data_IF_019645168696
#
_entry.id   IF_019645168696
#
_cell.length_a   1.000
_cell.length_b   1.000
_cell.length_c   1.000
_cell.angle_alpha   90.00
_cell.angle_beta   90.00
_cell.angle_gamma   90.00
#
_symmetry.space_group_name_H-M   'P 1'
#
loop_
_entity.id
_entity.type
_entity.pdbx_description
1 polymer ?
#
# COMPACT_ATOMS: atom_id res chain seq x y z
N UNK A 1 -3.71 -15.64 -18.75
CA UNK A 1 -5.07 -15.41 -19.14
C UNK A 1 -5.29 -14.13 -19.05
N UNK A 2 -6.01 -13.27 -20.14
CA UNK A 2 -5.94 -12.30 -20.14
C UNK A 2 -7.50 -11.65 -19.90
N UNK A 3 -7.54 -11.07 -18.55
CA UNK A 3 -8.60 -10.61 -18.15
C UNK A 3 -9.84 -10.12 -18.73
N UNK A 4 -9.77 -9.73 -20.10
CA UNK A 4 -10.32 -9.05 -21.28
C UNK A 4 -10.12 -7.08 -20.69
N UNK A 5 -9.73 -7.00 -20.12
CA UNK A 5 -9.93 -5.69 -19.15
C UNK A 5 -7.86 -4.96 -20.23
N UNK A 6 -8.02 -3.70 -20.51
CA UNK A 6 -7.02 -3.30 -20.91
C UNK A 6 -5.69 -2.82 -19.16
N UNK A 7 -4.78 -2.98 -19.46
CA UNK A 7 -3.18 -2.93 -18.47
C UNK A 7 -3.66 -1.84 -18.34
N UNK A 8 -3.35 -1.21 -16.96
CA UNK A 8 -3.22 0.08 -16.68
C UNK A 8 -1.65 0.51 -16.31
N UNK A 9 -1.44 1.59 -16.06
CA UNK A 9 0.00 2.46 -16.22
C UNK A 9 0.92 1.93 -15.19
N UNK A 10 0.80 0.28 -14.97
CA UNK A 10 1.19 -0.34 -13.33
C UNK A 10 2.97 -0.89 -13.80
N UNK A 11 3.61 0.10 -15.07
CA UNK A 11 5.16 -0.09 -15.42
C UNK A 11 6.14 0.62 -14.36
N UNK A 12 7.06 -0.38 -14.15
CA UNK A 12 8.43 0.29 -13.54
C UNK A 12 9.70 0.15 -14.30
N UNK A 13 10.51 0.91 -14.53
CA UNK A 13 11.42 0.91 -14.57
C UNK A 13 12.96 0.14 -14.34
N UNK A 14 13.38 -0.64 -14.78
CA UNK A 14 14.69 -1.62 -14.33
C UNK A 14 15.80 -1.77 -15.61
N UNK A 15 16.90 -0.92 -15.12
CA UNK A 15 17.81 -0.62 -16.13
C UNK A 15 17.43 -0.31 -17.27
N UNK A 16 16.61 0.57 -17.06
CA UNK A 16 16.25 1.29 -18.84
C UNK A 16 15.19 0.11 -19.71
N UNK A 17 14.48 -0.75 -19.00
CA UNK A 17 13.50 -1.44 -19.70
C UNK A 17 12.30 -1.61 -18.68
N UNK A 18 11.07 -1.84 -19.05
CA UNK A 18 9.56 -1.72 -18.55
C UNK A 18 9.55 -2.83 -17.98
N UNK A 19 8.87 -2.87 -17.02
CA UNK A 19 7.90 -4.27 -16.33
C UNK A 19 6.82 -4.33 -15.34
N UNK A 20 5.80 -5.20 -15.37
CA UNK A 20 4.87 -5.14 -15.14
C UNK A 20 5.47 -5.16 -13.58
N UNK A 21 4.88 -4.08 -12.62
CA UNK A 21 4.73 -3.90 -11.06
C UNK A 21 4.83 -4.99 -10.47
N UNK A 22 3.50 -6.15 -10.54
CA UNK A 22 3.35 -7.57 -9.99
C UNK A 22 4.82 -8.59 -9.89
N UNK A 23 5.49 -8.11 -11.34
CA UNK A 23 6.56 -8.86 -11.41
C UNK A 23 8.03 -9.04 -10.54
N UNK A 24 8.33 -7.21 -9.76
CA UNK A 24 8.73 -6.91 -9.92
C UNK A 24 9.20 -6.49 -7.99
N UNK A 25 8.61 -5.67 -7.59
CA UNK A 25 7.95 -5.37 -6.48
C UNK A 25 7.11 -6.74 -5.56
N UNK A 26 6.54 -8.18 -6.29
CA UNK A 26 6.13 -8.93 -5.19
C UNK A 26 7.24 -10.06 -5.71
N UNK A 27 6.96 -10.65 -4.41
CA UNK A 27 7.94 -12.39 -4.72
C UNK A 27 7.10 -12.96 -3.93
N UNK A 28 7.15 -14.84 -4.22
CA UNK A 28 7.22 -15.59 -3.20
C UNK A 28 8.33 -16.23 -3.03
N UNK A 29 8.41 -17.16 -1.89
CA UNK A 29 9.58 -17.56 -1.08
C UNK A 29 8.92 -18.57 -0.27
N UNK A 30 9.59 -20.00 -0.28
CA UNK A 30 8.79 -20.53 1.30
C UNK A 30 7.66 -20.56 1.19
N UNK A 31 6.32 -20.24 0.44
CA UNK A 31 5.41 -19.85 0.44
C UNK A 31 5.11 -18.54 1.07
N UNK A 32 5.78 -18.08 1.82
CA UNK A 32 5.90 -16.43 2.11
C UNK A 32 5.83 -15.41 0.88
N UNK A 33 4.99 -14.71 1.61
CA UNK A 33 5.13 -13.44 0.48
C UNK A 33 6.12 -11.77 1.01
N UNK A 34 6.62 -11.47 -0.03
CA UNK A 34 7.35 -9.69 0.21
C UNK A 34 6.70 -9.19 -0.33
N UNK A 35 7.08 -7.79 0.03
CA UNK A 35 6.58 -6.83 -1.21
C UNK A 35 8.01 -5.85 -1.00
N UNK A 36 8.38 -5.44 -1.74
CA UNK A 36 9.37 -4.47 -1.58
C UNK A 36 8.74 -2.62 -1.24
N UNK A 37 9.45 -2.73 -0.04
CA UNK A 37 8.57 -1.51 0.67
C UNK A 37 9.71 -0.19 0.76
N UNK A 38 9.51 0.62 0.05
CA UNK A 38 10.06 2.02 -0.25
C UNK A 38 10.35 2.82 1.48
N UNK A 39 9.55 3.05 1.94
CA UNK A 39 9.85 3.27 3.20
C UNK A 39 8.37 3.28 4.48
N UNK A 40 8.71 3.26 5.79
CA UNK A 40 8.16 3.21 6.70
C UNK A 40 7.75 4.14 7.67
N UNK A 41 7.01 5.16 7.78
CA UNK A 41 7.09 6.36 8.32
C UNK A 41 5.75 6.95 8.92
N UNK A 42 5.88 7.40 10.02
CA UNK A 42 5.01 8.30 11.03
C UNK A 42 4.58 9.54 10.18
N UNK A 43 3.66 9.33 9.72
CA UNK A 43 2.81 10.73 9.04
C UNK A 43 2.30 12.03 10.05
N UNK A 44 3.16 13.09 9.95
CA UNK A 44 2.34 14.48 10.74
C UNK A 44 1.75 15.22 9.77
N UNK A 45 0.51 15.58 10.11
CA UNK A 45 0.09 15.39 11.85
C UNK A 45 -0.90 14.40 12.63
N UNK A 46 -1.37 13.83 11.36
CA UNK A 46 -2.28 12.49 11.90
C UNK A 46 -1.73 11.55 12.89
N UNK A 47 -0.44 11.04 12.98
CA UNK A 47 0.48 10.33 13.72
C UNK A 47 -0.16 8.88 13.33
N UNK A 48 -0.52 8.57 11.98
CA UNK A 48 -1.16 7.34 11.28
C UNK A 48 0.74 6.60 10.70
N UNK A 49 0.90 5.31 11.01
CA UNK A 49 1.70 4.68 10.43
C UNK A 49 1.35 4.52 8.60
N UNK A 50 2.42 5.00 8.03
CA UNK A 50 2.30 4.87 6.40
C UNK A 50 3.45 4.24 5.63
N UNK A 51 2.98 3.21 5.13
CA UNK A 51 3.67 1.89 4.88
C UNK A 51 3.81 2.18 3.33
N UNK A 52 5.01 2.78 2.59
CA UNK A 52 5.16 3.50 1.35
C UNK A 52 5.49 1.87 0.39
N UNK A 53 4.78 1.24 -0.65
CA UNK A 53 4.99 0.51 -1.07
C UNK A 53 5.72 0.94 -2.18
N UNK A 54 6.92 0.28 -3.16
CA UNK A 54 7.12 0.02 -4.19
C UNK A 54 6.62 -0.26 -5.08
N UNK A 55 6.51 0.34 -6.63
CA UNK A 55 5.39 0.14 -7.52
C UNK A 55 3.77 0.02 -7.77
N UNK A 56 3.17 1.36 -7.97
CA UNK A 56 2.09 1.78 -7.75
C UNK A 56 1.15 1.22 -9.01
N UNK A 57 0.37 0.69 -9.07
CA UNK A 57 -0.89 0.56 -10.09
C UNK A 57 -1.61 1.64 -10.66
N UNK A 58 -1.08 3.08 -10.49
CA UNK A 58 -1.43 4.18 -10.77
C UNK A 58 -0.49 5.03 -11.58
N UNK A 59 -0.51 6.02 -12.55
CA UNK A 59 0.22 7.20 -12.90
C UNK A 59 -0.25 8.23 -12.41
N UNK A 60 -0.28 8.62 -10.95
CA UNK A 60 -0.40 9.73 -10.40
C UNK A 60 0.31 10.98 -10.61
N UNK A 61 -0.25 11.98 -11.46
CA UNK A 61 0.61 13.04 -11.50
C UNK A 61 0.70 14.12 -10.36
N UNK A 62 0.17 14.21 -9.38
CA UNK A 62 0.30 15.09 -8.62
C UNK A 62 1.16 14.12 -7.43
N UNK A 63 1.14 12.41 -7.22
CA UNK A 63 1.22 11.88 -6.47
C UNK A 63 2.99 12.22 -5.61
N UNK A 64 3.28 12.04 -4.46
CA UNK A 64 4.08 12.36 -3.23
C UNK A 64 4.76 11.15 -3.82
N UNK A 65 4.78 9.74 -3.87
CA UNK A 65 5.47 8.97 -3.99
C UNK A 65 5.53 8.43 -5.51
N UNK A 66 5.83 9.28 -6.25
CA UNK A 66 5.89 9.18 -7.87
C UNK A 66 6.93 8.60 -8.34
N UNK A 67 7.99 9.02 -7.72
CA UNK A 67 9.50 9.01 -8.24
C UNK A 67 9.42 6.84 -7.18
N UNK A 68 9.23 6.54 -6.33
CA UNK A 68 9.50 5.04 -6.05
C UNK A 68 8.60 4.27 -6.60
N UNK A 69 7.17 4.56 -6.81
CA UNK A 69 6.47 4.02 -7.41
C UNK A 69 6.62 3.89 -9.12
N UNK A 70 7.45 4.29 -9.90
CA UNK A 70 7.95 4.17 -11.38
C UNK A 70 9.25 3.65 -10.87
N UNK A 71 10.04 3.58 -10.24
CA UNK A 71 11.45 3.04 -9.96
C UNK A 71 11.72 2.05 -8.50
N UNK A 72 12.10 0.85 -8.87
CA UNK A 72 11.80 -0.35 -7.57
C UNK A 72 13.07 -0.15 -6.99
N UNK A 73 12.91 0.18 -5.69
CA UNK A 73 13.80 0.56 -4.91
C UNK A 73 13.25 0.42 -3.21
N UNK A 74 13.90 0.12 -2.64
CA UNK A 74 13.48 -0.22 -0.47
C UNK A 74 14.13 -1.62 -0.03
N UNK A 75 13.30 -2.23 1.05
CA UNK A 75 13.53 -3.02 1.57
C UNK A 75 12.56 -4.30 1.35
N UNK A 76 13.35 -5.68 0.79
CA UNK A 76 12.41 -6.30 0.87
C UNK A 76 11.53 -7.10 1.97
N UNK A 77 10.66 -6.60 2.28
CA UNK A 77 9.66 -7.05 3.69
C UNK A 77 8.55 -8.30 3.70
N UNK A 78 8.78 -9.33 4.30
CA UNK A 78 7.70 -10.35 4.26
C UNK A 78 6.35 -10.13 4.90
N UNK A 79 5.54 -10.61 4.89
CA UNK A 79 4.08 -9.90 5.43
C UNK A 79 4.01 -10.19 6.61
N UNK A 80 4.92 -11.11 7.50
CA UNK A 80 5.46 -11.29 9.10
C UNK A 80 6.10 -9.95 9.58
N UNK A 81 7.18 -9.36 8.73
CA UNK A 81 8.01 -8.24 9.13
C UNK A 81 7.01 -7.07 9.05
N UNK A 82 6.22 -6.56 8.14
CA UNK A 82 5.17 -5.94 8.01
C UNK A 82 4.56 -5.94 9.05
N UNK A 83 3.64 -7.25 9.77
CA UNK A 83 2.78 -7.30 10.43
C UNK A 83 3.53 -6.84 11.81
N UNK A 84 4.83 -7.05 12.07
CA UNK A 84 5.56 -6.72 13.32
C UNK A 84 5.87 -5.41 13.48
N UNK A 85 5.86 -4.40 12.31
CA UNK A 85 5.98 -3.08 12.33
C UNK A 85 4.89 -2.67 12.61
N UNK A 86 3.62 -2.80 12.28
CA UNK A 86 2.68 -2.41 11.94
C UNK A 86 1.71 -2.50 14.00
N UNK A 87 2.76 -3.76 14.20
CA UNK A 87 2.58 -4.18 15.80
C UNK A 87 3.37 -3.04 17.18
N UNK A 88 4.55 -2.87 16.50
CA UNK A 88 5.26 -1.98 17.50
C UNK A 88 4.98 -0.85 17.43
N UNK A 89 4.45 -0.23 16.12
CA UNK A 89 3.62 1.55 16.17
C UNK A 89 2.48 1.28 17.21
N UNK A 90 1.84 0.13 17.22
CA UNK A 90 0.08 0.27 17.52
C UNK A 90 0.67 -0.04 19.26
N UNK A 91 2.07 -1.05 19.72
CA UNK A 91 2.13 -0.90 21.17
C UNK A 91 3.09 -0.34 21.53
N UNK A 92 3.39 1.01 20.72
CA UNK A 92 5.02 1.63 21.40
C UNK A 92 4.77 3.26 21.18
N UNK A 93 3.85 3.37 19.66
CA UNK A 93 3.64 5.02 19.63
C UNK A 93 2.28 5.35 19.57
N UNK A 94 0.85 4.73 19.64
CA UNK A 94 -0.39 5.02 19.60
C UNK A 94 -0.48 5.41 20.86
N UNK A 95 -0.88 6.78 21.49
CA UNK A 95 -1.22 7.43 22.58
C UNK A 95 -2.42 8.05 22.67
N UNK A 96 -3.31 7.57 22.10
CA UNK A 96 -4.47 8.28 21.52
C UNK A 96 -5.66 6.74 21.59
N UNK A 97 -6.72 6.49 21.99
CA UNK A 97 -7.87 5.95 21.77
C UNK A 97 -8.79 6.44 22.17
N UNK A 98 -9.53 6.35 21.05
CA UNK A 98 -11.01 6.77 20.72
C UNK A 98 -12.17 5.81 20.85
N UNK A 99 -13.52 5.73 21.00
CA UNK A 99 -14.30 4.86 20.58
C UNK A 99 -14.44 4.94 19.32
N UNK A 100 -14.62 4.12 18.71
CA UNK A 100 -14.84 3.73 17.27
C UNK A 100 -15.78 4.60 16.62
N UNK A 101 -17.24 5.12 17.03
CA UNK A 101 -18.09 5.74 16.60
C UNK A 101 -17.51 7.42 16.92
N UNK A 102 -16.71 8.05 17.17
CA UNK A 102 -15.85 9.68 17.40
C UNK A 102 -14.99 9.21 16.31
N UNK A 103 -14.17 8.39 15.68
CA UNK A 103 -13.56 8.17 14.16
C UNK A 103 -14.11 8.87 12.86
N UNK A 104 -14.13 9.69 12.82
CA UNK A 104 -13.94 10.31 11.13
C UNK A 104 -14.20 9.03 9.94
N UNK A 105 -13.02 8.57 9.93
CA UNK A 105 -12.63 7.34 9.55
C UNK A 105 -13.92 6.04 9.48
N UNK A 106 -14.45 5.87 10.31
CA UNK A 106 -15.31 4.77 10.71
C UNK A 106 -16.50 5.36 9.57
N UNK A 107 -16.78 6.23 9.47
CA UNK A 107 -17.66 6.72 8.80
C UNK A 107 -17.85 6.37 7.19
N UNK A 108 -16.52 6.73 6.45
CA UNK A 108 -16.47 6.53 5.37
C UNK A 108 -17.06 4.95 5.05
N UNK A 109 -17.39 3.97 5.70
CA UNK A 109 -17.86 2.91 5.19
C UNK A 109 -19.20 2.60 4.90
N UNK A 110 -19.58 4.01 5.79
CA UNK A 110 -21.66 4.45 5.58
C UNK A 110 -22.16 4.63 4.06
N UNK A 111 -21.08 5.20 3.29
CA UNK A 111 -21.27 5.44 1.71
C UNK A 111 -21.16 4.19 0.38
N UNK A 112 -20.60 3.37 1.42
CA UNK A 112 -20.01 2.42 0.00
C UNK A 112 -20.85 0.80 0.09
N UNK A 113 -21.85 0.88 0.98
CA UNK A 113 -23.20 0.25 1.50
C UNK A 113 -24.34 0.51 0.92
N UNK A 114 -24.39 1.97 0.52
CA UNK A 114 -25.78 2.50 0.47
C UNK A 114 -26.08 1.94 -1.27
N UNK A 115 -25.42 1.39 -1.85
CA UNK A 115 -25.51 1.32 -3.63
C UNK A 115 -25.33 -0.06 -3.92
N UNK A 116 -25.90 -1.28 -3.63
CA UNK A 116 -26.49 -2.69 -3.65
C UNK A 116 -27.36 -2.90 -3.44
N UNK A 117 -28.24 -2.96 -4.29
CA UNK A 117 -29.43 -3.46 -4.61
C UNK A 117 -30.86 -3.57 -3.64
N UNK A 118 -31.92 -2.54 -4.08
CA UNK A 118 -32.77 -3.10 -4.66
C UNK A 118 -33.22 -4.39 -4.13
N UNK A 119 -34.53 -4.57 -4.39
CA UNK A 119 -35.42 -5.71 -4.40
C UNK A 119 -34.70 -6.41 -2.55
#
# INVERSE_FOLDING_TARGET
>A
MVQGFEKGACELEVNGKLYPACKVVLRRKENVWYRLIFDIELSRPEDYLSIYMSGCNHKCLKCHSWYFTQHPRGTWMSTDEIADEVALYEQTMVNVWEPRYRATMWHARVSLLTNVAVM
#
